data_IF_616919788428
#
_entry.id   IF_616919788428
#
_cell.length_a   1.000
_cell.length_b   1.000
_cell.length_c   1.000
_cell.angle_alpha   90.00
_cell.angle_beta   90.00
_cell.angle_gamma   90.00
#
_symmetry.space_group_name_H-M   'P 1'
#
loop_
_entity.id
_entity.type
_entity.pdbx_description
1 polymer ?
#
# COMPACT_ATOMS: atom_id res chain seq x y z
N UNK A 1 -11.78 -16.04 -13.03
CA UNK A 1 -12.66 -17.05 -11.57
C UNK A 1 -13.38 -18.15 -12.36
N UNK A 2 -13.84 -18.47 -13.69
CA UNK A 2 -14.69 -18.91 -14.52
C UNK A 2 -13.76 -20.58 -14.76
N UNK A 3 -12.26 -19.97 -14.91
CA UNK A 3 -11.63 -21.78 -15.10
C UNK A 3 -11.47 -22.02 -13.75
N UNK A 4 -11.81 -21.39 -12.38
CA UNK A 4 -11.85 -21.86 -10.99
C UNK A 4 -12.59 -22.64 -11.10
N UNK A 5 -13.83 -22.29 -11.35
CA UNK A 5 -15.47 -22.96 -11.40
C UNK A 5 -15.41 -24.08 -12.07
N UNK A 6 -15.01 -23.86 -13.66
CA UNK A 6 -14.88 -24.89 -13.78
C UNK A 6 -14.32 -26.02 -13.79
N UNK A 7 -12.91 -26.48 -13.13
CA UNK A 7 -12.15 -27.44 -12.82
C UNK A 7 -12.27 -27.19 -11.15
N UNK A 8 -13.41 -27.14 -10.49
CA UNK A 8 -13.81 -27.23 -9.28
C UNK A 8 -12.78 -26.46 -8.04
N UNK A 9 -11.97 -25.73 -8.07
CA UNK A 9 -11.24 -25.18 -7.37
C UNK A 9 -12.13 -25.06 -6.01
N UNK A 10 -11.44 -25.82 -4.82
CA UNK A 10 -12.67 -25.74 -3.50
C UNK A 10 -11.93 -24.48 -2.52
N UNK A 11 -11.16 -24.15 -3.02
CA UNK A 11 -10.61 -22.98 -2.51
C UNK A 11 -10.01 -21.61 -2.85
N UNK A 12 -10.84 -20.46 -3.00
CA UNK A 12 -9.66 -19.20 -3.79
C UNK A 12 -9.73 -17.80 -2.68
N UNK A 13 -8.25 -17.62 -2.82
CA UNK A 13 -7.73 -16.71 -1.69
C UNK A 13 -7.43 -15.80 -3.03
N UNK A 14 -8.05 -14.40 -2.48
CA UNK A 14 -7.71 -13.30 -2.99
C UNK A 14 -6.48 -12.13 -2.44
N UNK A 15 -5.59 -11.65 -2.77
CA UNK A 15 -5.22 -10.53 -2.93
C UNK A 15 -5.40 -9.21 -3.15
N UNK A 16 -6.35 -8.38 -2.45
CA UNK A 16 -6.85 -7.34 -2.85
C UNK A 16 -6.23 -5.98 -2.09
N UNK A 17 -6.28 -4.74 -1.79
CA UNK A 17 -5.66 -3.95 -1.14
C UNK A 17 -6.82 -3.24 -0.01
N UNK A 18 -5.92 -2.21 1.03
CA UNK A 18 -6.93 -2.00 1.89
C UNK A 18 -6.99 -0.68 1.41
N UNK A 19 -8.33 0.21 1.51
CA UNK A 19 -9.02 1.31 0.96
C UNK A 19 -9.68 1.35 -0.39
N UNK A 20 -9.77 -0.04 -0.88
CA UNK A 20 -10.64 -0.23 -2.09
C UNK A 20 -11.77 0.16 -1.71
N UNK A 21 -12.78 0.81 -3.41
CA UNK A 21 -13.66 1.15 -3.25
C UNK A 21 -13.97 1.67 -5.09
N UNK A 22 -15.44 1.95 -5.15
CA UNK A 22 -15.82 2.09 -6.62
C UNK A 22 -15.60 3.41 -6.74
N UNK A 23 -15.50 3.82 -5.98
CA UNK A 23 -15.44 6.16 -6.52
C UNK A 23 -13.56 6.38 -6.88
N UNK A 24 -12.49 5.59 -6.68
CA UNK A 24 -11.54 5.44 -5.81
C UNK A 24 -10.45 5.77 -7.14
N UNK A 25 -9.10 5.26 -7.55
CA UNK A 25 -8.23 5.57 -8.51
C UNK A 25 -8.47 4.39 -8.96
N UNK A 26 -8.30 4.19 -10.16
CA UNK A 26 -7.91 3.36 -11.31
C UNK A 26 -7.87 2.08 -10.45
N UNK A 27 -6.24 1.88 -9.87
CA UNK A 27 -6.16 0.77 -9.36
C UNK A 27 -7.21 0.40 -8.10
N UNK A 28 -8.02 1.37 -6.83
CA UNK A 28 -8.73 0.79 -6.15
C UNK A 28 -10.23 0.33 -6.50
N UNK A 29 -10.48 0.58 -8.01
CA UNK A 29 -11.81 0.65 -8.45
C UNK A 29 -10.84 -1.06 -8.97
N UNK A 30 -10.64 -1.16 -10.17
CA UNK A 30 -10.43 -2.92 -10.67
C UNK A 30 -10.02 -3.66 -9.46
N UNK A 31 -9.27 -3.22 -8.06
CA UNK A 31 -9.12 -4.03 -7.02
C UNK A 31 -10.79 -4.56 -6.40
N UNK A 32 -11.25 -3.44 -6.25
CA UNK A 32 -13.03 -3.16 -5.94
C UNK A 32 -13.60 -4.54 -6.77
N UNK A 33 -13.92 -3.98 -7.86
CA UNK A 33 -14.26 -5.05 -8.56
C UNK A 33 -13.90 -6.53 -8.76
N UNK A 34 -12.61 -6.87 -9.01
CA UNK A 34 -12.01 -8.31 -8.37
C UNK A 34 -12.53 -8.61 -7.29
N UNK A 35 -12.88 -8.21 -6.06
CA UNK A 35 -13.48 -8.25 -4.87
C UNK A 35 -14.95 -8.53 -5.17
N UNK A 36 -15.32 -7.90 -5.67
CA UNK A 36 -16.79 -7.95 -5.91
C UNK A 36 -17.56 -9.72 -6.88
N UNK A 37 -16.60 -9.40 -7.89
CA UNK A 37 -17.12 -10.62 -9.08
C UNK A 37 -16.46 -12.03 -8.14
N UNK A 38 -15.40 -11.73 -7.24
CA UNK A 38 -15.21 -12.46 -6.65
C UNK A 38 -16.40 -13.20 -5.28
N UNK A 39 -16.90 -12.09 -4.48
CA UNK A 39 -17.94 -12.39 -3.99
C UNK A 39 -19.13 -13.27 -4.40
N UNK A 40 -19.41 -13.10 -5.86
CA UNK A 40 -20.53 -13.13 -6.54
C UNK A 40 -20.57 -14.48 -7.24
N UNK A 41 -19.16 -15.05 -7.35
CA UNK A 41 -18.69 -16.22 -8.28
C UNK A 41 -19.35 -17.62 -7.65
N UNK A 42 -19.28 -18.01 -6.58
CA UNK A 42 -20.03 -19.06 -5.78
C UNK A 42 -19.00 -19.61 -5.22
N UNK A 43 -17.83 -19.16 -5.76
CA UNK A 43 -16.68 -20.28 -5.39
C UNK A 43 -16.79 -19.26 -3.26
N UNK A 44 -16.14 -20.82 -2.89
CA UNK A 44 -15.19 -20.82 -1.38
C UNK A 44 -14.17 -20.04 -1.10
N UNK A 45 -14.35 -18.21 -0.90
CA UNK A 45 -13.37 -17.21 -1.11
C UNK A 45 -13.05 -16.70 0.48
N UNK A 46 -11.81 -16.25 0.13
CA UNK A 46 -11.10 -15.44 1.21
C UNK A 46 -10.60 -14.58 0.65
N UNK A 47 -10.75 -12.83 1.18
CA UNK A 47 -10.29 -11.84 0.56
C UNK A 47 -9.24 -11.33 1.74
N UNK A 48 -7.78 -11.12 1.39
CA UNK A 48 -7.22 -10.02 2.09
C UNK A 48 -6.92 -8.70 1.48
N UNK A 49 -6.95 -7.74 1.94
CA UNK A 49 -6.68 -6.29 2.24
C UNK A 49 -5.46 -5.71 2.75
N UNK A 50 -4.31 -6.35 2.62
CA UNK A 50 -3.27 -5.73 3.33
C UNK A 50 -3.27 -3.83 3.28
N UNK A 51 -2.84 -3.61 3.90
CA UNK A 51 -2.00 -2.23 4.32
C UNK A 51 -0.66 -1.66 3.43
N UNK A 52 0.14 -0.91 3.56
CA UNK A 52 1.42 -1.41 3.03
C UNK A 52 2.23 -2.15 3.28
N UNK A 53 2.92 -3.44 2.19
CA UNK A 53 3.25 -4.31 2.70
C UNK A 53 4.97 -3.80 2.23
N UNK A 54 6.13 -4.38 3.13
CA UNK A 54 7.11 -4.69 3.40
C UNK A 54 8.24 -5.46 3.55
N UNK A 55 8.79 -5.27 3.17
CA UNK A 55 9.97 -6.56 3.16
C UNK A 55 10.65 -7.02 2.08
N UNK A 56 12.34 -7.85 2.39
CA UNK A 56 13.24 -7.85 1.06
C UNK A 56 12.09 -8.94 0.06
N UNK A 57 12.28 -8.12 -1.19
CA UNK A 57 11.69 -8.95 -2.26
C UNK A 57 12.40 -10.02 -2.77
N UNK A 58 13.78 -10.63 -2.49
CA UNK A 58 14.47 -11.56 -2.37
C UNK A 58 14.81 -11.97 -3.58
N UNK A 59 15.00 -10.62 -5.07
CA UNK A 59 15.29 -11.36 -6.07
C UNK A 59 15.52 -9.73 -7.16
N UNK A 60 15.25 -9.96 -8.61
CA UNK A 60 14.74 -9.52 -9.98
C UNK A 60 13.74 -9.23 -9.69
N UNK A 61 13.47 -7.76 -9.11
CA UNK A 61 11.66 -7.30 -9.41
C UNK A 61 11.26 -5.80 -9.43
N UNK A 62 10.23 -5.32 -9.16
CA UNK A 62 10.03 -4.11 -8.62
C UNK A 62 10.96 -4.01 -7.06
N UNK A 63 11.22 -2.72 -7.05
CA UNK A 63 11.62 -2.56 -6.06
C UNK A 63 10.18 -2.36 -5.21
N UNK A 64 10.63 -2.87 -3.56
CA UNK A 64 9.39 -2.83 -2.31
C UNK A 64 9.71 -1.48 -2.22
N UNK A 65 8.63 -1.14 -1.53
CA UNK A 65 8.11 0.52 -0.93
C UNK A 65 9.32 1.55 0.49
N UNK A 66 9.86 0.45 0.95
CA UNK A 66 11.25 0.85 1.77
C UNK A 66 12.35 1.48 1.13
N UNK A 67 12.56 -0.21 -0.10
CA UNK A 67 13.58 0.03 -0.63
C UNK A 67 13.82 1.53 -1.81
N UNK A 68 12.94 1.48 -2.25
CA UNK A 68 12.15 2.90 -2.79
C UNK A 68 12.68 4.04 -2.76
N UNK A 69 11.69 4.27 -1.33
CA UNK A 69 11.97 5.58 -0.51
C UNK A 69 13.57 5.75 -0.23
N UNK A 70 14.79 4.29 0.46
CA UNK A 70 15.95 4.45 0.40
C UNK A 70 16.77 4.88 -0.76
N UNK A 71 16.55 4.07 -1.83
CA UNK A 71 17.01 4.55 -3.09
C UNK A 71 16.97 5.90 -3.47
N UNK A 72 15.39 5.91 -4.09
CA UNK A 72 14.78 6.90 -4.56
C UNK A 72 14.89 8.40 -4.08
N UNK A 73 14.99 7.97 -2.67
CA UNK A 73 14.23 9.49 -2.23
C UNK A 73 15.49 9.47 -1.02
N UNK A 74 15.80 8.87 -0.39
CA UNK A 74 16.69 9.01 0.84
C UNK A 74 18.83 8.86 0.06
N UNK A 75 18.63 8.56 -0.96
CA UNK A 75 19.85 8.63 -1.67
C UNK A 75 20.29 9.96 -2.22
N UNK A 76 19.19 10.70 -2.52
CA UNK A 76 19.24 12.05 -3.32
C UNK A 76 19.68 13.00 -2.42
N UNK A 77 20.52 13.83 -2.58
CA UNK A 77 21.10 14.91 -1.58
C UNK A 77 19.87 16.91 -0.98
N UNK A 78 18.77 15.88 -1.61
CA UNK A 78 17.68 16.68 -1.52
C UNK A 78 16.88 16.42 -0.24
N UNK A 79 16.39 17.37 0.33
CA UNK A 79 15.27 16.99 2.07
C UNK A 79 14.46 16.04 1.45
N UNK A 80 14.04 15.21 2.23
CA UNK A 80 12.57 14.62 2.23
C UNK A 80 11.28 14.73 2.43
N UNK A 81 9.98 14.88 1.29
CA UNK A 81 8.92 15.65 1.10
C UNK A 81 8.00 15.39 2.35
N UNK A 82 7.95 16.05 3.31
CA UNK A 82 6.71 15.69 3.67
C UNK A 82 5.12 16.40 3.27
N UNK A 83 4.51 15.54 2.93
CA UNK A 83 3.31 16.35 2.47
C UNK A 83 2.34 16.86 2.63
N UNK A 84 1.69 17.76 2.68
CA UNK A 84 0.53 18.29 3.08
C UNK A 84 -0.54 18.87 2.52
N UNK A 85 -1.75 18.95 2.53
CA UNK A 85 -2.96 19.76 1.89
C UNK A 85 -3.12 20.91 2.69
N UNK A 86 -3.67 21.82 1.98
CA UNK A 86 -3.95 23.29 2.18
C UNK A 86 -2.98 24.17 2.44
N UNK A 87 -3.36 25.31 2.73
CA UNK A 87 -2.25 26.52 2.27
C UNK A 87 -1.35 26.27 3.86
N UNK A 88 -1.08 25.85 4.73
CA UNK A 88 -0.15 25.82 5.81
C UNK A 88 -0.13 24.68 6.30
N UNK A 89 1.33 24.45 6.45
CA UNK A 89 1.57 22.87 6.76
C UNK A 89 2.34 22.55 7.53
N UNK A 90 0.91 22.89 8.55
CA UNK A 90 0.82 22.05 10.13
C UNK A 90 0.41 20.53 9.85
N UNK A 91 0.16 20.13 9.27
CA UNK A 91 -0.28 18.94 9.31
C UNK A 91 0.69 18.07 8.10
N UNK A 92 1.92 18.59 7.82
CA UNK A 92 3.05 18.02 7.11
C UNK A 92 3.26 16.72 7.53
N UNK A 93 3.24 15.35 6.53
CA UNK A 93 3.10 14.19 7.00
C UNK A 93 2.80 13.60 7.79
N UNK A 94 1.25 14.33 8.20
CA UNK A 94 0.86 13.41 8.99
C UNK A 94 -0.14 11.78 8.95
N UNK A 95 -0.67 12.38 7.81
CA UNK A 95 -0.82 10.56 6.92
C UNK A 95 -0.22 9.60 7.53
N UNK A 96 -1.23 8.39 8.32
CA UNK A 96 -0.79 7.03 8.68
C UNK A 96 -0.87 6.00 7.64
N UNK A 97 -0.28 4.86 7.49
CA UNK A 97 0.10 3.80 7.27
C UNK A 97 -0.13 2.62 8.31
N UNK A 98 -0.44 1.66 8.46
CA UNK A 98 0.16 0.13 9.01
C UNK A 98 0.38 -0.93 8.30
N UNK A 99 2.00 -0.39 8.11
CA UNK A 99 3.00 -1.15 7.37
C UNK A 99 3.11 -2.31 8.02
N UNK A 100 2.90 -3.67 6.93
CA UNK A 100 2.60 -4.95 7.33
C UNK A 100 4.38 -5.86 7.06
N UNK A 101 4.88 -6.60 7.13
CA UNK A 101 5.79 -7.08 7.11
C UNK A 101 5.10 -8.42 5.70
N UNK A 102 5.85 -8.56 4.90
CA UNK A 102 5.31 -9.53 4.03
C UNK A 102 5.55 -11.31 4.04
N UNK A 103 6.75 -11.53 5.05
CA UNK A 103 6.16 -12.84 5.56
C UNK A 103 5.11 -13.10 6.29
N UNK A 104 4.63 -12.45 7.37
CA UNK A 104 3.22 -11.91 7.89
C UNK A 104 2.41 -11.96 6.73
N UNK A 105 2.09 -11.80 5.73
CA UNK A 105 0.59 -11.42 5.01
C UNK A 105 1.15 -12.68 4.19
N UNK A 106 2.06 -13.56 3.83
CA UNK A 106 2.23 -15.08 3.91
C UNK A 106 1.82 -15.77 4.49
N UNK A 107 1.82 -15.84 5.70
CA UNK A 107 1.50 -16.57 6.70
C UNK A 107 0.13 -16.43 6.79
N UNK A 108 -0.45 -15.89 7.00
CA UNK A 108 -2.09 -15.50 6.71
C UNK A 108 -2.66 -16.25 5.57
N UNK A 109 -2.34 -15.73 4.44
CA UNK A 109 -2.38 -16.91 2.99
C UNK A 109 -2.23 -18.39 3.64
N UNK A 110 -1.33 -18.86 3.88
CA UNK A 110 -1.09 -20.22 4.32
C UNK A 110 -2.35 -20.89 5.27
N UNK A 111 -2.09 -20.03 6.27
CA UNK A 111 -2.73 -20.03 7.24
C UNK A 111 -4.21 -20.59 6.94
N UNK A 112 -4.76 -19.27 6.27
CA UNK A 112 -6.29 -19.52 5.62
C UNK A 112 -6.95 -20.73 4.75
N UNK A 113 -5.89 -21.37 4.41
CA UNK A 113 -6.26 -22.27 3.41
C UNK A 113 -7.49 -23.22 3.83
N UNK A 114 -6.82 -23.59 5.56
CA UNK A 114 -7.61 -24.61 6.35
C UNK A 114 -8.36 -24.43 7.24
N UNK A 115 -8.27 -22.93 7.96
CA UNK A 115 -9.30 -22.00 8.41
C UNK A 115 -10.99 -22.35 7.94
N UNK A 116 -11.58 -22.99 8.53
CA UNK A 116 -13.16 -22.47 8.21
C UNK A 116 -13.39 -21.16 8.23
N UNK A 117 -13.40 -19.87 9.20
CA UNK A 117 -13.36 -18.86 9.98
C UNK A 117 -12.83 -18.06 9.05
N UNK A 118 -12.23 -18.47 8.00
CA UNK A 118 -11.44 -17.63 6.67
C UNK A 118 -12.65 -17.54 5.42
N UNK A 119 -13.32 -18.30 5.36
CA UNK A 119 -14.51 -18.85 4.25
C UNK A 119 -15.34 -17.41 4.10
N UNK A 120 -15.46 -17.14 3.08
CA UNK A 120 -16.30 -15.89 3.06
C UNK A 120 -16.26 -14.71 3.91
N UNK A 121 -14.81 -14.79 3.93
CA UNK A 121 -14.74 -13.45 5.05
C UNK A 121 -13.76 -12.65 3.93
N UNK A 122 -13.83 -11.76 4.51
CA UNK A 122 -12.12 -10.78 4.41
C UNK A 122 -11.90 -10.13 5.15
N UNK A 123 -10.45 -9.94 5.25
CA UNK A 123 -9.93 -9.36 6.74
C UNK A 123 -8.93 -8.21 5.96
N UNK A 124 -8.90 -6.94 6.83
CA UNK A 124 -7.85 -6.05 6.24
C UNK A 124 -6.98 -6.26 7.32
N UNK A 125 -5.46 -6.60 6.71
CA UNK A 125 -4.30 -6.78 7.20
C UNK A 125 -3.18 -5.61 7.56
N UNK A 126 -3.29 -5.33 8.84
CA UNK A 126 -2.10 -4.04 9.12
C UNK A 126 -1.06 -4.63 9.69
N UNK A 127 0.10 -4.11 10.11
CA UNK A 127 0.70 -3.78 11.21
C UNK A 127 0.60 -3.69 12.67
N UNK A 128 1.31 -4.03 13.52
CA UNK A 128 0.75 -3.74 15.26
C UNK A 128 0.62 -1.84 15.42
N UNK A 129 0.81 -0.82 14.56
CA UNK A 129 1.39 0.30 14.53
C UNK A 129 1.05 0.95 13.28
N UNK A 130 -0.08 2.18 13.74
CA UNK A 130 -0.10 3.29 12.62
C UNK A 130 1.13 4.27 13.06
N UNK A 131 1.93 4.09 11.60
CA UNK A 131 2.57 5.11 11.48
C UNK A 131 2.58 6.51 10.62
N UNK A 132 3.03 7.44 10.94
CA UNK A 132 3.09 8.70 10.19
C UNK A 132 3.91 8.48 9.10
N UNK A 133 3.47 9.09 7.87
CA UNK A 133 4.63 9.11 6.77
C UNK A 133 6.14 9.81 7.50
N UNK A 134 5.83 10.80 8.36
CA UNK A 134 7.19 11.73 9.01
C UNK A 134 8.19 10.47 9.81
N UNK A 135 7.38 9.31 10.39
CA UNK A 135 7.66 8.41 11.05
C UNK A 135 8.62 7.51 10.03
N UNK A 136 7.38 6.77 9.12
CA UNK A 136 8.38 6.14 7.78
C UNK A 136 9.20 6.67 7.39
N UNK A 137 9.41 7.74 7.19
CA UNK A 137 10.38 7.92 6.48
C UNK A 137 11.56 8.70 7.59
N UNK A 138 11.57 8.24 8.60
CA UNK A 138 12.45 8.62 9.97
C UNK A 138 12.70 6.85 9.88
N UNK A 139 12.37 6.18 10.19
CA UNK A 139 12.57 4.63 10.27
C UNK A 139 13.19 3.72 9.19
N UNK A 140 12.92 4.27 7.91
CA UNK A 140 14.13 3.95 6.93
C UNK A 140 15.16 4.32 6.94
N UNK A 141 15.24 5.92 7.02
CA UNK A 141 16.39 6.27 6.98
C UNK A 141 17.41 6.23 8.51
N UNK A 142 16.70 5.82 9.49
CA UNK A 142 17.77 4.89 10.45
C UNK A 142 18.25 4.23 10.21
N UNK A 143 17.58 2.70 9.84
CA UNK A 143 17.50 1.32 9.23
C UNK A 143 18.94 1.47 8.23
N UNK A 144 18.71 2.31 7.50
CA UNK A 144 19.87 2.46 6.41
C UNK A 144 21.24 3.34 6.93
N UNK A 145 21.39 3.53 7.54
CA UNK A 145 22.55 4.76 8.59
C UNK A 145 22.44 5.67 7.79
N UNK A 146 21.17 6.26 6.86
CA UNK A 146 21.07 7.71 5.92
C UNK A 146 20.76 8.86 6.97
N UNK A 147 21.46 9.74 7.13
CA UNK A 147 20.83 11.06 7.61
C UNK A 147 20.22 11.91 6.55
N UNK A 148 18.46 12.28 7.27
CA UNK A 148 17.86 12.95 6.34
C UNK A 148 16.96 14.50 6.88
N UNK A 149 17.30 15.35 6.24
CA UNK A 149 16.36 16.38 6.33
C UNK A 149 14.85 16.59 5.61
N UNK A 150 14.20 16.67 6.82
CA UNK A 150 13.09 17.06 5.88
C UNK A 150 12.14 18.09 5.75
N UNK A 151 11.12 18.56 4.68
CA UNK A 151 10.88 19.72 4.20
C UNK A 151 9.15 19.22 4.24
N UNK A 152 8.47 20.51 4.26
CA UNK A 152 6.95 20.86 4.02
C UNK A 152 6.87 20.54 2.53
N UNK A 153 5.71 19.23 1.87
CA UNK A 153 5.70 19.88 0.56
C UNK A 153 4.66 19.93 -0.10
N UNK A 154 3.84 20.90 -0.41
CA UNK A 154 1.83 21.29 -0.87
C UNK A 154 2.00 20.41 -1.67
N UNK A 155 0.85 19.35 -1.75
CA UNK A 155 0.63 18.24 -2.58
C UNK A 155 0.17 18.86 -4.15
N UNK A 156 -0.31 20.20 -3.38
CA UNK A 156 -0.91 21.25 -5.36
C UNK A 156 0.40 21.28 -6.05
N UNK A 157 1.40 21.72 -5.67
CA UNK A 157 2.89 21.98 -6.41
C UNK A 157 2.92 20.61 -6.76
N UNK A 158 3.20 19.29 -6.32
CA UNK A 158 3.10 17.95 -6.38
C UNK A 158 2.21 17.67 -8.10
N UNK A 159 0.86 18.08 -7.74
CA UNK A 159 -0.04 17.46 -8.51
C UNK A 159 0.39 18.40 -9.84
N UNK A 160 0.39 19.39 -10.07
CA UNK A 160 1.06 20.32 -11.23
C UNK A 160 2.24 19.81 -11.78
N UNK A 161 3.69 19.80 -11.14
CA UNK A 161 4.53 19.00 -11.44
C UNK A 161 4.59 17.58 -12.08
N UNK A 162 3.81 16.89 -11.16
CA UNK A 162 3.31 15.53 -11.49
C UNK A 162 2.67 15.62 -13.04
N UNK A 163 1.77 16.25 -13.23
CA UNK A 163 1.01 16.62 -14.69
C UNK A 163 2.31 16.83 -15.61
N UNK A 164 3.29 17.51 -15.54
CA UNK A 164 4.48 17.32 -16.25
C UNK A 164 5.08 16.12 -16.59
N UNK A 165 5.57 16.20 -15.33
CA UNK A 165 6.77 14.85 -14.91
C UNK A 165 6.54 13.55 -15.27
N UNK A 166 5.02 12.99 -15.52
CA UNK A 166 4.63 11.57 -16.02
C UNK A 166 4.94 11.48 -17.31
N UNK A 167 5.79 12.42 -18.02
CA UNK A 167 6.87 11.99 -19.18
C UNK A 167 7.90 11.68 -18.59
N UNK A 168 8.76 12.07 -17.52
CA UNK A 168 9.65 11.37 -16.71
C UNK A 168 9.62 10.05 -16.26
N UNK A 169 10.34 9.08 -16.91
CA UNK A 169 10.52 7.81 -16.40
C UNK A 169 11.65 7.61 -14.97
N UNK A 170 12.32 9.15 -14.55
CA UNK A 170 12.51 9.20 -13.33
C UNK A 170 12.03 8.96 -12.06
N UNK A 171 10.44 9.61 -12.29
CA UNK A 171 9.51 10.41 -11.18
C UNK A 171 9.28 8.95 -10.64
N UNK A 172 9.36 8.45 -9.11
CA UNK A 172 9.04 7.37 -8.97
C UNK A 172 7.90 7.02 -8.74
N UNK A 173 6.42 7.44 -8.43
CA UNK A 173 5.16 7.78 -8.08
C UNK A 173 4.69 8.02 -8.76
N UNK A 174 3.41 7.10 -8.84
CA UNK A 174 2.07 7.48 -10.30
C UNK A 174 1.68 8.26 -9.43
N UNK A 175 0.45 9.35 -10.11
CA UNK A 175 -0.61 10.45 -9.78
C UNK A 175 -1.18 9.25 -8.32
N UNK A 176 -2.00 8.28 -8.96
CA UNK A 176 -2.86 7.20 -8.29
C UNK A 176 -1.83 7.17 -6.91
N UNK A 177 -0.79 6.01 -6.84
CA UNK A 177 -0.16 5.78 -6.07
C UNK A 177 -0.32 7.13 -4.58
N UNK A 178 0.50 8.18 -5.60
CA UNK A 178 0.57 9.48 -4.42
C UNK A 178 -0.99 9.81 -3.79
N UNK A 179 -2.05 9.87 -5.00
CA UNK A 179 -3.13 10.19 -4.22
C UNK A 179 -3.52 8.64 -2.86
N UNK A 180 -3.68 7.46 -3.12
CA UNK A 180 -3.48 6.98 -2.37
C UNK A 180 -2.89 6.77 -1.04
N UNK A 181 -1.58 7.01 -0.97
CA UNK A 181 -0.22 7.57 -0.14
C UNK A 181 -0.87 8.75 1.15
N UNK A 182 -1.60 9.64 0.00
CA UNK A 182 -2.54 10.62 0.78
C UNK A 182 -3.58 10.35 1.81
N UNK A 183 -4.38 9.40 1.10
CA UNK A 183 -5.16 9.22 2.01
C UNK A 183 -5.03 8.35 3.51
N UNK A 184 -3.66 7.84 3.08
CA UNK A 184 -3.55 6.63 4.39
C UNK A 184 -3.84 5.56 4.18
N UNK A 185 -3.22 4.86 4.86
CA UNK A 185 -3.99 3.38 4.89
C UNK A 185 -3.60 2.52 6.23
N UNK A 186 -4.23 3.01 6.79
CA UNK A 186 -4.17 2.40 8.48
C UNK A 186 -5.41 1.09 8.63
N UNK A 187 -5.18 0.12 9.51
CA UNK A 187 -6.10 -0.89 9.81
C UNK A 187 -6.47 -1.19 10.96
N UNK A 188 -7.31 -0.61 11.58
CA UNK A 188 -8.06 -0.86 13.29
C UNK A 188 -7.40 -2.30 13.36
N UNK A 189 -7.23 -2.69 14.22
CA UNK A 189 -6.49 -4.10 14.88
C UNK A 189 -7.51 -4.60 15.94
N UNK A 190 -8.48 -4.54 16.00
CA UNK A 190 -9.06 -5.22 16.79
C UNK A 190 -9.04 -6.26 17.03
N UNK A 191 -7.76 -6.86 17.15
CA UNK A 191 -7.82 -8.68 17.32
C UNK A 191 -7.78 -9.16 18.57
#
# INVERSE_FOLDING_TARGET
LELALKIGVKRFILMSANGVRPDGTAYQRTKWQADEALKESGLNWTIFRPSLIFGDPGGEGRPEFCTQIRDDMLSLPFPAPLFYNGLLPFNAGSFSMSPIHVKNVAEFFVKSIKLKVCEKNIFDLGGPEALTWKEIIHQIALASGKRTWKIPAPVVVIKIAGSILDRFKWFPVTRDQFTMLMEGNTVSTNY
#
